data_IF_729970417982
#
_entry.id   IF_729970417982
#
_cell.length_a   1.000
_cell.length_b   1.000
_cell.length_c   1.000
_cell.angle_alpha   90.00
_cell.angle_beta   90.00
_cell.angle_gamma   90.00
#
_symmetry.space_group_name_H-M   'P 1'
#
loop_
_entity.id
_entity.type
_entity.pdbx_description
1 polymer ?
#
# COMPACT_ATOMS: atom_id res chain seq x y z
N UNK A 1 20.06 25.33 23.72
CA UNK A 1 20.24 24.40 22.24
C UNK A 1 19.80 22.94 23.15
N UNK A 2 18.52 22.94 22.30
CA UNK A 2 18.46 21.55 22.82
C UNK A 2 18.83 20.45 21.64
N UNK A 3 20.04 19.13 22.18
CA UNK A 3 20.38 18.05 21.42
C UNK A 3 19.27 17.57 21.35
N UNK A 4 18.83 17.56 20.03
CA UNK A 4 17.70 16.36 19.42
C UNK A 4 18.76 14.91 19.39
N UNK A 5 17.58 13.61 20.70
CA UNK A 5 18.17 12.65 20.43
C UNK A 5 18.42 12.03 19.73
N UNK A 6 19.12 11.14 18.70
CA UNK A 6 18.73 10.67 17.68
C UNK A 6 18.51 9.46 18.09
N UNK A 7 16.84 9.14 18.07
CA UNK A 7 16.23 7.91 18.42
C UNK A 7 17.20 7.00 17.27
N UNK A 8 17.87 5.86 17.85
CA UNK A 8 18.29 4.24 17.45
C UNK A 8 17.21 3.86 16.56
N UNK A 9 17.10 4.10 15.29
CA UNK A 9 15.86 3.34 14.92
C UNK A 9 16.88 2.33 14.89
N UNK A 10 15.48 1.04 14.90
CA UNK A 10 15.95 -0.87 14.78
C UNK A 10 16.63 -0.82 13.74
N UNK A 11 17.61 -1.72 13.70
CA UNK A 11 18.02 -2.10 12.60
C UNK A 11 17.25 -2.77 11.80
N UNK A 12 17.01 -1.80 10.68
CA UNK A 12 16.11 -2.19 9.20
C UNK A 12 16.26 -3.89 8.60
N UNK A 13 17.82 -4.42 8.92
CA UNK A 13 17.80 -6.05 8.40
C UNK A 13 17.19 -7.08 9.41
N UNK A 14 16.73 -6.43 10.59
CA UNK A 14 16.33 -7.35 11.80
C UNK A 14 14.84 -7.25 11.63
N UNK A 15 14.30 -5.67 11.58
CA UNK A 15 12.91 -5.50 11.61
C UNK A 15 13.19 -4.05 9.94
N UNK A 16 12.23 -5.28 9.00
CA UNK A 16 12.17 -4.35 7.77
C UNK A 16 10.99 -3.32 7.35
N UNK A 17 11.10 -2.26 7.23
CA UNK A 17 10.57 -0.62 7.44
C UNK A 17 9.47 -1.33 6.43
N UNK A 18 8.39 -1.16 6.91
CA UNK A 18 7.12 -1.43 6.56
C UNK A 18 6.77 0.09 6.06
N UNK A 19 5.86 0.05 4.05
CA UNK A 19 5.66 1.11 3.52
C UNK A 19 4.14 1.28 3.29
N UNK A 20 3.65 2.35 3.87
CA UNK A 20 2.27 2.58 3.45
C UNK A 20 1.89 3.85 2.33
N UNK A 21 1.61 3.73 1.15
CA UNK A 21 1.35 4.87 0.64
C UNK A 21 -0.68 5.29 0.85
N UNK A 22 -0.47 6.71 1.02
CA UNK A 22 -1.51 7.28 1.62
C UNK A 22 -1.84 8.49 0.44
N UNK A 23 -3.70 7.08 -0.29
CA UNK A 23 -3.63 8.10 -1.13
C UNK A 23 -4.08 6.57 -2.27
N UNK A 24 -5.09 6.50 -2.97
CA UNK A 24 -5.45 5.28 -4.03
C UNK A 24 -6.18 5.92 -5.32
N UNK A 25 -5.77 7.27 -5.82
CA UNK A 25 -6.19 7.77 -7.08
C UNK A 25 -5.46 7.22 -7.68
N UNK A 26 -5.25 7.46 -9.39
CA UNK A 26 -4.56 6.61 -10.50
C UNK A 26 -2.62 6.59 -9.96
N UNK A 27 -1.94 8.12 -9.67
CA UNK A 27 -1.02 8.21 -9.33
C UNK A 27 -0.21 7.34 -7.87
N UNK A 28 -1.45 7.53 -7.08
CA UNK A 28 -1.27 6.65 -5.65
C UNK A 28 -1.23 4.85 -5.75
N UNK A 29 -2.03 4.46 -6.76
CA UNK A 29 -2.02 2.90 -7.16
C UNK A 29 -0.81 2.56 -8.00
N UNK A 30 -0.37 3.77 -8.69
CA UNK A 30 0.94 3.18 -9.88
C UNK A 30 2.17 3.43 -8.94
N UNK A 31 2.30 4.17 -7.82
CA UNK A 31 3.12 4.56 -6.96
C UNK A 31 3.35 2.85 -6.02
N UNK A 32 2.33 3.01 -5.17
CA UNK A 32 2.11 1.18 -4.66
C UNK A 32 2.13 0.05 -5.69
N UNK A 33 2.13 0.10 -6.83
CA UNK A 33 2.41 -1.24 -7.44
C UNK A 33 4.25 -0.96 -7.64
N UNK A 34 4.81 0.39 -8.02
CA UNK A 34 5.89 0.09 -8.41
C UNK A 34 6.44 -0.11 -7.00
N UNK A 35 6.59 0.55 -5.60
CA UNK A 35 6.98 -0.26 -4.47
C UNK A 35 7.04 -1.47 -3.82
N UNK A 36 5.79 -2.16 -4.22
CA UNK A 36 5.34 -3.15 -4.21
C UNK A 36 6.37 -4.22 -4.56
N UNK A 37 6.67 -4.03 -6.60
CA UNK A 37 7.26 -4.39 -6.97
C UNK A 37 8.68 -4.44 -6.18
N UNK A 38 9.48 -3.39 -6.08
CA UNK A 38 10.77 -3.29 -5.78
C UNK A 38 10.89 -3.40 -4.08
N UNK A 39 9.91 -3.70 -3.15
CA UNK A 39 10.16 -4.31 -2.02
C UNK A 39 10.15 -5.96 -2.21
N UNK A 40 9.87 -7.03 -2.75
CA UNK A 40 9.87 -7.73 -3.37
C UNK A 40 11.16 -8.49 -3.70
N UNK A 41 11.77 -7.41 -4.41
CA UNK A 41 13.41 -7.35 -5.08
C UNK A 41 14.45 -6.75 -4.07
N UNK A 42 13.89 -6.46 -3.13
CA UNK A 42 15.15 -6.16 -2.23
C UNK A 42 15.63 -7.05 -1.59
N UNK A 43 16.89 -7.42 -1.50
CA UNK A 43 17.81 -8.59 -1.37
C UNK A 43 18.57 -8.01 -0.26
N UNK A 44 18.38 -6.83 0.63
CA UNK A 44 18.94 -6.36 1.42
C UNK A 44 17.69 -6.63 2.54
N UNK A 45 16.65 -7.29 2.82
CA UNK A 45 15.60 -7.01 3.46
C UNK A 45 15.21 -6.00 4.61
N UNK A 46 15.25 -4.68 3.90
CA UNK A 46 15.33 -3.19 4.40
C UNK A 46 13.64 -2.98 4.40
N UNK A 47 13.36 -3.87 3.51
CA UNK A 47 11.79 -3.32 3.61
C UNK A 47 11.04 -4.54 3.53
N UNK A 48 9.80 -4.41 4.03
CA UNK A 48 8.63 -5.49 4.04
C UNK A 48 8.27 -5.67 3.00
N UNK A 49 7.98 -6.81 2.92
CA UNK A 49 7.13 -7.16 0.91
C UNK A 49 5.88 -6.46 1.46
N UNK A 50 5.16 -6.43 2.37
CA UNK A 50 3.68 -5.61 2.33
C UNK A 50 3.74 -4.27 2.05
N UNK A 51 2.96 -3.93 0.93
CA UNK A 51 2.84 -2.66 0.93
C UNK A 51 1.52 -1.85 0.68
N UNK A 52 1.22 -1.47 2.22
CA UNK A 52 -0.06 -1.22 2.31
C UNK A 52 -0.78 0.61 1.68
N UNK A 53 -1.71 0.47 1.23
CA UNK A 53 -2.42 1.34 1.00
C UNK A 53 -3.46 2.09 1.25
N UNK A 54 -3.37 3.18 1.80
CA UNK A 54 -4.67 3.26 1.99
C UNK A 54 -5.58 4.14 0.96
N UNK A 55 -6.71 3.35 1.11
CA UNK A 55 -7.86 3.89 0.35
C UNK A 55 -9.25 4.20 0.73
N UNK A 56 -9.46 5.17 0.32
CA UNK A 56 -10.71 5.91 0.85
C UNK A 56 -11.80 4.47 0.07
N UNK A 57 -12.64 3.87 0.74
CA UNK A 57 -13.59 2.94 0.65
C UNK A 57 -15.03 3.44 0.73
N UNK A 58 -15.00 3.74 -0.94
CA UNK A 58 -15.87 3.82 -2.22
C UNK A 58 -17.17 2.70 -2.35
N UNK A 59 -18.27 3.07 -2.88
CA UNK A 59 -18.89 1.96 -3.41
C UNK A 59 -18.90 2.40 -4.87
N UNK A 60 -18.15 1.38 -5.87
CA UNK A 60 -18.03 1.00 -7.14
C UNK A 60 -19.13 0.37 -7.92
N UNK A 61 -19.51 0.26 -9.05
CA UNK A 61 -20.00 -0.85 -10.07
C UNK A 61 -19.03 -1.46 -10.31
N UNK A 62 -19.33 -2.56 -9.88
CA UNK A 62 -18.20 -4.10 -10.36
C UNK A 62 -19.05 -5.04 -11.37
N UNK A 63 -19.46 -5.15 -12.23
CA UNK A 63 -20.04 -5.91 -13.16
C UNK A 63 -21.78 -5.47 -13.19
N UNK A 64 -21.87 -4.71 -12.55
CA UNK A 64 -23.48 -4.38 -12.56
C UNK A 64 -24.06 -4.11 -11.18
N UNK A 65 -22.87 -4.58 -9.92
CA UNK A 65 -23.39 -4.47 -8.85
C UNK A 65 -22.00 -3.45 -7.53
N UNK A 66 -23.07 -2.83 -7.26
CA UNK A 66 -22.49 -1.98 -6.22
C UNK A 66 -21.01 -2.59 -5.05
N UNK A 67 -20.01 -2.65 -4.84
CA UNK A 67 -19.12 -3.25 -4.46
C UNK A 67 -17.94 -2.03 -3.77
N UNK A 68 -17.15 -2.67 -2.45
CA UNK A 68 -16.50 -2.00 -1.72
C UNK A 68 -15.05 -1.49 -2.71
N UNK A 69 -14.57 -0.79 -3.35
CA UNK A 69 -13.72 -0.94 -3.61
C UNK A 69 -12.04 -1.37 -2.89
N UNK A 70 -11.95 -1.27 -1.79
CA UNK A 70 -11.18 -2.15 -0.97
C UNK A 70 -11.45 -3.64 -1.40
N UNK A 71 -12.23 -3.76 -1.15
CA UNK A 71 -12.53 -5.42 -1.11
C UNK A 71 -12.30 -5.71 -2.85
N UNK A 72 -12.98 -4.76 -3.64
CA UNK A 72 -12.05 -5.66 -4.84
C UNK A 72 -10.69 -5.11 -5.41
N UNK A 73 -10.20 -4.87 -4.73
CA UNK A 73 -8.52 -4.53 -4.51
C UNK A 73 -7.94 -5.51 -4.22
N UNK A 74 -8.67 -5.54 -2.86
CA UNK A 74 -7.93 -6.94 -2.21
C UNK A 74 -7.95 -8.34 -2.46
N UNK A 75 -9.32 -8.44 -3.40
CA UNK A 75 -9.73 -9.51 -3.72
C UNK A 75 -9.13 -9.94 -5.26
N UNK A 76 -9.18 -8.43 -6.03
CA UNK A 76 -8.86 -8.32 -7.64
C UNK A 76 -7.50 -8.00 -8.14
N UNK A 77 -6.92 -7.48 -6.84
CA UNK A 77 -5.56 -6.87 -7.33
C UNK A 77 -5.95 -5.59 -8.32
N UNK A 78 -7.00 -4.95 -8.18
CA UNK A 78 -6.98 -3.92 -9.37
C UNK A 78 -7.83 -2.84 -8.73
N UNK A 79 -7.25 -1.49 -8.86
CA UNK A 79 -8.34 -0.55 -8.66
C UNK A 79 -8.93 -0.03 -10.24
N UNK A 80 -9.81 -0.17 -10.29
CA UNK A 80 -10.86 -0.64 -11.24
C UNK A 80 -11.76 1.01 -11.49
N UNK A 81 -11.72 1.81 -10.08
CA UNK A 81 -11.99 3.25 -10.70
C UNK A 81 -10.75 4.14 -10.93
N UNK A 82 -9.43 3.83 -10.49
CA UNK A 82 -8.70 4.85 -10.61
C UNK A 82 -7.59 4.48 -11.41
N UNK A 83 -7.64 3.15 -11.82
CA UNK A 83 -6.54 2.69 -12.41
C UNK A 83 -6.74 1.36 -13.58
N UNK A 84 -7.62 1.00 -14.69
CA UNK A 84 -8.50 0.44 -14.83
C UNK A 84 -7.59 -0.37 -15.82
N UNK A 85 -7.75 -1.85 -15.86
CA UNK A 85 -7.04 -2.44 -16.65
C UNK A 85 -5.29 -2.99 -15.92
N UNK A 86 -4.91 -2.43 -15.16
CA UNK A 86 -3.49 -2.36 -14.83
C UNK A 86 -3.62 -3.25 -12.96
N UNK A 87 -2.85 -4.54 -13.69
CA UNK A 87 -2.81 -5.56 -12.11
C UNK A 87 -1.63 -4.98 -11.25
N UNK A 88 -2.12 -4.79 -9.88
CA UNK A 88 -1.63 -4.30 -8.65
C UNK A 88 -0.50 -5.90 -8.15
N UNK A 89 0.22 -6.07 -7.85
CA UNK A 89 0.80 -6.61 -7.02
C UNK A 89 0.29 -7.36 -5.92
N UNK A 90 0.67 -8.74 -5.58
CA UNK A 90 -0.41 -9.37 -4.55
C UNK A 90 -0.07 -8.88 -3.51
N UNK A 91 1.21 -8.33 -3.12
CA UNK A 91 1.67 -7.91 -2.19
C UNK A 91 1.46 -6.23 -1.43
N UNK A 92 0.44 -5.81 -2.66
CA UNK A 92 -0.75 -4.87 -2.29
C UNK A 92 -2.00 -4.83 -1.71
N UNK A 93 -1.61 -4.23 -0.51
CA UNK A 93 -2.80 -4.28 0.95
C UNK A 93 -3.64 -3.31 1.30
N UNK A 94 -4.63 -3.38 0.62
CA UNK A 94 -6.13 -1.74 0.30
C UNK A 94 -6.33 -1.73 1.95
N UNK A 95 -6.25 -0.29 2.58
CA UNK A 95 -7.09 -0.61 4.30
C UNK A 95 -7.69 0.74 3.92
N UNK A 96 -8.89 0.95 4.49
CA UNK A 96 -9.98 1.31 4.31
C UNK A 96 -9.58 2.48 5.51
N UNK A 97 -9.11 2.02 6.96
CA UNK A 97 -8.57 2.92 8.01
C UNK A 97 -7.38 3.19 7.55
N UNK A 98 -7.48 5.02 8.19
CA UNK A 98 -6.13 5.89 7.71
C UNK A 98 -5.32 5.20 8.91
N UNK A 99 -5.69 4.94 10.02
CA UNK A 99 -4.83 4.75 11.37
C UNK A 99 -4.56 2.92 10.99
N UNK A 100 -5.20 2.15 10.85
CA UNK A 100 -4.87 0.54 10.22
C UNK A 100 -3.66 0.98 9.32
N UNK A 101 -3.78 2.10 8.42
CA UNK A 101 -2.89 1.89 6.88
C UNK A 101 -1.17 2.26 7.48
N UNK A 102 -1.62 3.08 9.34
CA UNK A 102 0.36 3.35 9.17
C UNK A 102 0.47 2.99 10.47
N UNK A 103 -0.01 2.18 11.06
CA UNK A 103 0.24 1.30 12.49
C UNK A 103 1.30 0.52 12.20
#
# INVERSE_FOLDING_TARGET
MFKQKRSISPDPTRYPRRVTVIGSGNWGSTVARLVAIRAVQDSENLYDEEVRMWVFDEQVDYHGEQRSLVEIINTHHENVKYLPGIALPENVVAKPDLQEAVE
#
